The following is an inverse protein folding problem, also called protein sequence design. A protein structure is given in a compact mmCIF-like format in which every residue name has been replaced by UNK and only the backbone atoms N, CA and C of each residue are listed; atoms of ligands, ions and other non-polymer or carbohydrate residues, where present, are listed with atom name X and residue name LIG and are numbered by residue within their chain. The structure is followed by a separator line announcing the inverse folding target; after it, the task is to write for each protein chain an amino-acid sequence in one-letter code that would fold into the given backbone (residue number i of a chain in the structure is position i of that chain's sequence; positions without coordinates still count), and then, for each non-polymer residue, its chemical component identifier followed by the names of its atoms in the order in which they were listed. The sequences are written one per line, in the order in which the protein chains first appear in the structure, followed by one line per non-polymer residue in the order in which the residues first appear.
data_IF_436863705742
#
_entry.id   IF_436863705742
#
_cell.length_a   1.000
_cell.length_b   1.000
_cell.length_c   1.000
_cell.angle_alpha   90.00
_cell.angle_beta   90.00
_cell.angle_gamma   90.00
#
_symmetry.space_group_name_H-M   'P 1'
#
loop_
_entity.id
_entity.type
_entity.pdbx_description
1 polymer ?
#
# COMPACT_ATOMS: atom_id res chain seq x y z
N UNK A 1 13.01 13.40 20.20
CA UNK A 1 13.15 12.32 18.43
C UNK A 1 12.31 12.55 18.27
N UNK A 2 11.55 13.30 17.35
CA UNK A 2 10.13 13.01 16.80
C UNK A 2 10.32 11.46 15.77
N UNK A 3 8.99 11.02 15.86
CA UNK A 3 8.74 9.78 15.34
C UNK A 3 8.63 10.02 13.77
N UNK A 4 9.81 9.68 12.78
CA UNK A 4 9.45 9.75 11.79
C UNK A 4 9.06 8.92 11.11
N UNK A 5 7.45 9.35 10.24
CA UNK A 5 6.98 8.23 9.42
C UNK A 5 7.35 7.47 8.67
N UNK A 6 7.21 6.05 8.62
CA UNK A 6 8.38 5.83 7.26
C UNK A 6 7.30 5.51 6.26
N UNK A 7 7.87 6.03 4.87
CA UNK A 7 7.88 5.53 3.56
C UNK A 7 7.52 4.10 2.91
N UNK A 8 6.32 3.67 2.40
CA UNK A 8 6.43 2.60 1.96
C UNK A 8 5.79 2.11 0.81
N UNK A 9 6.74 1.70 -0.28
CA UNK A 9 6.18 1.07 -1.74
C UNK A 9 5.97 -0.63 -1.04
N UNK A 10 4.61 -1.20 -1.86
CA UNK A 10 4.53 -2.59 -1.87
C UNK A 10 4.04 -2.86 -2.82
N UNK A 11 5.31 -4.03 -3.56
CA UNK A 11 4.88 -4.89 -4.90
C UNK A 11 3.55 -5.91 -4.80
N UNK A 12 3.26 -6.35 -5.35
CA UNK A 12 2.17 -7.17 -4.81
C UNK A 12 0.96 -6.68 -3.85
N UNK A 13 0.59 -5.71 -3.92
CA UNK A 13 -0.57 -5.51 -3.01
C UNK A 13 -1.53 -5.91 -2.68
N UNK A 14 -1.97 -6.94 -3.66
CA UNK A 14 -3.17 -7.63 -4.08
C UNK A 14 -2.50 -8.93 -3.69
N UNK A 15 -1.34 -9.41 -3.45
CA UNK A 15 -1.19 -11.00 -2.75
C UNK A 15 -1.28 -10.90 -1.42
N UNK A 16 -1.12 -12.06 -1.20
CA UNK A 16 -1.73 -12.39 0.58
C UNK A 16 -0.65 -11.38 1.61
N UNK A 17 0.78 -11.20 1.04
CA UNK A 17 1.66 -10.48 1.66
C UNK A 17 1.48 -8.84 1.39
N UNK A 18 0.66 -8.83 0.86
CA UNK A 18 0.80 -7.27 0.46
C UNK A 18 -0.50 -6.82 1.22
N UNK A 19 -1.33 -7.57 1.01
CA UNK A 19 -2.63 -7.60 2.31
C UNK A 19 -2.38 -7.51 3.40
N UNK A 20 -2.10 -8.43 3.61
CA UNK A 20 -1.57 -8.57 5.68
C UNK A 20 -0.60 -7.41 6.07
N UNK A 21 0.48 -6.93 4.90
CA UNK A 21 1.35 -5.78 4.97
C UNK A 21 0.30 -4.07 5.40
N UNK A 22 -0.60 -4.31 4.29
CA UNK A 22 -1.70 -3.01 4.38
C UNK A 22 -2.73 -2.97 5.96
N UNK A 23 -3.02 -4.35 6.50
CA UNK A 23 -3.59 -4.47 7.73
C UNK A 23 -2.59 -4.04 8.66
N UNK A 24 -1.04 -4.24 8.49
CA UNK A 24 -0.09 -3.44 9.57
C UNK A 24 0.10 -2.00 9.48
N UNK A 25 0.21 -1.23 8.19
CA UNK A 25 -0.17 -0.35 7.67
C UNK A 25 -1.42 0.56 8.53
N UNK A 26 -2.61 0.23 8.25
CA UNK A 26 -3.59 0.39 8.66
C UNK A 26 -4.08 0.64 10.14
N UNK A 27 -3.31 -0.77 11.11
CA UNK A 27 -3.14 -0.12 12.29
C UNK A 27 -2.14 0.91 12.91
N UNK A 28 -0.77 0.91 12.16
CA UNK A 28 0.40 1.88 12.72
C UNK A 28 0.16 3.32 11.90
N UNK A 29 -0.88 3.89 11.49
CA UNK A 29 -0.83 5.00 10.49
C UNK A 29 -0.06 5.79 11.26
N UNK A 30 0.13 6.29 12.40
CA UNK A 30 1.63 7.11 12.43
C UNK A 30 2.90 6.74 12.44
N UNK A 31 3.25 5.84 12.29
CA UNK A 31 4.48 5.07 11.53
C UNK A 31 4.93 4.70 10.45
N UNK A 32 3.27 4.78 9.46
CA UNK A 32 3.66 4.16 8.18
C UNK A 32 2.61 4.79 7.19
N UNK A 33 3.62 5.15 6.36
CA UNK A 33 2.59 6.12 5.06
C UNK A 33 3.26 5.31 3.48
N UNK A 34 1.92 4.77 2.89
CA UNK A 34 2.17 4.51 2.10
C UNK A 34 2.78 5.42 0.74
N UNK A 35 3.40 5.36 -0.34
CA UNK A 35 4.11 5.80 -1.50
C UNK A 35 4.00 5.41 -2.43
N UNK A 36 3.26 4.11 -2.36
CA UNK A 36 4.00 3.13 -4.10
C UNK A 36 2.97 1.76 -3.80
N UNK A 37 2.29 1.41 -4.43
CA UNK A 37 1.20 0.51 -4.65
C UNK A 37 2.04 -0.17 -6.40
N UNK A 38 1.84 -1.71 -5.98
CA UNK A 38 1.79 -2.12 -7.30
C UNK A 38 1.44 -3.56 -7.43
N UNK A 39 0.36 -4.04 -8.55
CA UNK A 39 -0.58 -5.11 -8.27
C UNK A 39 -0.25 -5.56 -9.80
N UNK A 40 -0.73 -6.80 -10.02
CA UNK A 40 -0.87 -7.69 -10.93
C UNK A 40 -2.02 -7.23 -11.77
N UNK A 41 -2.78 -8.66 -12.29
CA UNK A 41 -3.88 -8.59 -12.23
C UNK A 41 -5.38 -8.19 -11.99
N UNK A 42 -5.11 -8.50 -10.66
CA UNK A 42 -6.81 -7.91 -9.73
C UNK A 42 -6.49 -6.31 -9.14
N UNK A 43 -7.13 -5.47 -10.84
CA UNK A 43 -7.61 -4.42 -10.42
C UNK A 43 -8.59 -3.91 -10.02
N UNK A 44 -9.60 -4.63 -9.47
CA UNK A 44 -10.29 -3.58 -8.77
C UNK A 44 -9.78 -3.77 -7.31
N UNK A 45 -8.74 -4.69 -6.52
CA UNK A 45 -8.80 -4.76 -5.26
C UNK A 45 -7.91 -2.87 -5.43
N UNK A 46 -7.00 -3.34 -6.20
CA UNK A 46 -5.91 -2.29 -6.14
C UNK A 46 -6.24 -1.21 -5.88
N UNK A 47 -7.77 -0.80 -6.90
CA UNK A 47 -8.35 0.25 -6.73
C UNK A 47 -9.14 0.77 -5.66
N UNK A 48 -9.06 -0.01 -4.98
CA UNK A 48 -10.09 -0.01 -3.93
C UNK A 48 -8.41 0.51 -2.69
N UNK A 49 -7.69 -0.16 -2.86
CA UNK A 49 -6.22 -0.22 -1.87
C UNK A 49 -5.79 1.75 -2.31
N UNK A 50 -6.12 1.68 -4.21
CA UNK A 50 -5.19 3.22 -3.92
C UNK A 50 -6.72 4.24 -3.19
N UNK A 51 -7.47 4.26 -3.44
CA UNK A 51 -8.55 4.95 -2.99
C UNK A 51 -8.29 5.32 -1.30
N UNK A 52 -8.26 4.47 -0.58
CA UNK A 52 -7.88 4.19 0.97
C UNK A 52 -6.47 4.90 1.02
N UNK A 53 -5.36 4.28 0.34
CA UNK A 53 -4.42 4.68 1.04
C UNK A 53 -3.58 6.32 0.35
N UNK A 54 -4.27 6.69 -0.63
CA UNK A 54 -3.85 7.74 -1.78
C UNK A 54 -2.34 7.53 -2.21
N UNK A 55 -1.90 6.28 -2.87
CA UNK A 55 -0.26 6.00 -2.72
C UNK A 55 -0.10 7.35 -4.08
N UNK A 56 1.46 7.96 -4.05
CA UNK A 56 2.15 9.13 -4.94
C UNK A 56 2.58 8.22 -6.18
N UNK A 57 2.68 7.00 -6.09
CA UNK A 57 2.87 5.97 -7.17
C UNK A 57 1.81 4.58 -7.49
N UNK A 58 1.81 4.41 -8.77
CA UNK A 58 0.72 3.27 -8.95
C UNK A 58 1.60 2.44 -10.59
N UNK A 59 1.85 1.31 -9.77
CA UNK A 59 1.59 0.43 -11.03
C UNK A 59 0.89 -0.60 -11.06
N UNK A 60 0.35 -1.35 -12.35
CA UNK A 60 -0.36 -2.52 -12.79
C UNK A 60 -0.32 -3.16 -13.69
N UNK A 61 0.17 -4.21 -13.97
CA UNK A 61 0.31 -5.18 -15.25
C UNK A 61 -0.75 -5.28 -16.25
N UNK A 62 -0.91 -4.66 -17.28
CA UNK A 62 -1.58 -4.87 -18.69
C UNK A 62 -2.07 -6.36 -18.94
#
# INVERSE_FOLDING_TARGET
MGNIVKQLAILGSTGSIGQQTLEVVRALPHRFHIVGLAAGKNIDLLAKQINEFKPRFVHYQD
#
